data_IF_781068933842
#
_entry.id   IF_781068933842
#
_cell.length_a   1.000
_cell.length_b   1.000
_cell.length_c   1.000
_cell.angle_alpha   90.00
_cell.angle_beta   90.00
_cell.angle_gamma   90.00
#
_symmetry.space_group_name_H-M   'P 1'
#
loop_
_entity.id
_entity.type
_entity.pdbx_description
1 polymer ?
#
# COMPACT_ATOMS: atom_id res chain seq x y z
N UNK A 1 -9.98 7.17 14.60
CA UNK A 1 -9.94 5.58 16.32
C UNK A 1 -8.56 5.88 16.10
N UNK A 2 -7.85 5.18 15.20
CA UNK A 2 -6.45 4.87 14.92
C UNK A 2 -5.09 5.64 15.50
N UNK A 3 -5.42 6.75 15.78
CA UNK A 3 -4.40 8.07 15.67
C UNK A 3 -4.49 8.87 17.57
N UNK A 4 -5.17 7.80 18.35
CA UNK A 4 -5.16 8.72 19.47
C UNK A 4 -4.28 7.56 20.74
N UNK A 5 -4.16 6.20 20.14
CA UNK A 5 -3.13 5.59 21.17
C UNK A 5 -1.46 6.15 20.97
N UNK A 6 -1.41 6.89 19.79
CA UNK A 6 0.28 6.59 19.41
C UNK A 6 0.92 7.64 20.10
N UNK A 7 -0.40 9.11 20.38
CA UNK A 7 0.54 10.17 21.51
C UNK A 7 0.53 9.77 22.74
N UNK A 8 0.12 8.90 23.82
CA UNK A 8 0.30 8.50 24.97
C UNK A 8 1.73 7.87 25.23
N UNK A 9 2.37 7.05 24.29
CA UNK A 9 3.63 6.50 24.55
C UNK A 9 4.88 7.13 23.91
N UNK A 10 4.44 8.09 23.78
CA UNK A 10 5.55 9.56 22.97
C UNK A 10 5.90 10.59 24.35
N UNK A 11 5.12 10.43 25.41
CA UNK A 11 5.22 11.54 26.46
C UNK A 11 5.68 10.90 27.67
N UNK A 12 5.84 9.59 27.72
CA UNK A 12 6.16 8.94 29.16
C UNK A 12 7.76 8.07 28.95
N UNK A 13 8.75 8.53 30.09
CA UNK A 13 9.73 7.76 30.08
C UNK A 13 9.76 6.05 30.74
N UNK A 14 8.71 5.89 30.37
CA UNK A 14 8.01 4.88 31.45
C UNK A 14 8.22 3.52 30.71
N UNK A 15 8.82 2.33 30.95
CA UNK A 15 8.92 1.25 30.52
C UNK A 15 7.66 0.56 30.78
N UNK A 16 6.96 0.24 29.71
CA UNK A 16 5.10 -0.71 30.51
C UNK A 16 5.64 -1.55 30.71
N UNK A 17 4.81 -2.37 31.76
CA UNK A 17 4.99 -3.33 32.83
C UNK A 17 4.41 -4.27 31.88
N UNK A 18 4.94 -5.34 31.88
CA UNK A 18 4.08 -6.72 31.38
C UNK A 18 2.58 -6.80 31.21
N UNK A 19 2.08 -6.46 32.50
CA UNK A 19 0.52 -6.19 31.98
C UNK A 19 0.18 -5.84 31.63
N UNK A 20 1.38 -4.11 31.21
CA UNK A 20 0.08 -3.14 30.24
C UNK A 20 0.44 -3.34 29.32
N UNK A 21 1.57 -4.45 28.93
CA UNK A 21 1.45 -5.00 27.50
C UNK A 21 0.05 -5.83 26.95
N UNK A 22 -0.03 -6.66 27.99
CA UNK A 22 -0.90 -7.23 27.61
C UNK A 22 -2.29 -6.56 27.81
N UNK A 23 -2.80 -6.05 28.43
CA UNK A 23 -3.93 -4.91 28.26
C UNK A 23 -3.56 -4.14 26.80
N UNK A 24 -3.12 -3.66 26.10
CA UNK A 24 -2.23 -3.07 25.26
C UNK A 24 -2.75 -4.42 23.81
N UNK A 25 -2.34 -5.37 24.29
CA UNK A 25 -2.34 -6.50 23.19
C UNK A 25 -3.61 -6.91 22.96
N UNK A 26 -4.31 -7.26 24.38
CA UNK A 26 -5.75 -7.77 24.21
C UNK A 26 -6.81 -6.51 23.25
N UNK A 27 -6.95 -4.97 23.78
CA UNK A 27 -7.76 -3.99 22.80
C UNK A 27 -7.20 -4.10 21.63
N UNK A 28 -6.25 -4.27 21.15
CA UNK A 28 -5.53 -4.62 19.90
C UNK A 28 -6.42 -5.53 18.97
N UNK A 29 -6.37 -6.72 20.24
CA UNK A 29 -6.84 -8.20 18.92
C UNK A 29 -8.33 -7.77 18.59
N UNK A 30 -8.97 -7.18 19.96
CA UNK A 30 -10.45 -7.24 19.92
C UNK A 30 -10.84 -6.10 19.18
N UNK A 31 -10.61 -5.16 18.62
CA UNK A 31 -10.70 -4.20 17.62
C UNK A 31 -10.32 -5.20 15.96
N UNK A 32 -9.03 -5.72 15.98
CA UNK A 32 -8.94 -6.42 14.50
C UNK A 32 -9.85 -7.61 14.45
N UNK A 33 -10.46 -8.08 15.94
CA UNK A 33 -11.27 -9.40 15.73
C UNK A 33 -12.96 -8.63 14.98
N UNK A 34 -12.96 -7.25 15.49
CA UNK A 34 -14.23 -6.81 15.18
C UNK A 34 -14.15 -5.79 13.39
N UNK A 35 -13.06 -6.42 12.94
CA UNK A 35 -12.68 -5.86 11.48
C UNK A 35 -14.05 -6.89 10.45
N UNK A 36 -14.61 -6.11 9.83
CA UNK A 36 -15.43 -6.70 8.94
C UNK A 36 -14.44 -7.04 7.43
N UNK A 37 -14.72 -8.54 7.48
CA UNK A 37 -13.38 -9.15 6.38
C UNK A 37 -14.91 -9.13 5.04
N UNK A 38 -14.13 -8.99 3.87
CA UNK A 38 -14.88 -9.18 2.43
C UNK A 38 -14.66 -10.33 1.97
N UNK A 39 -15.45 -10.54 1.13
CA UNK A 39 -15.36 -12.44 0.31
C UNK A 39 -13.87 -11.89 0.19
N UNK A 40 -13.20 -12.95 0.02
CA UNK A 40 -11.70 -13.13 -1.48
C UNK A 40 -12.50 -13.26 -2.34
N UNK A 41 -13.43 -14.15 -2.56
CA UNK A 41 -13.44 -14.07 -3.99
C UNK A 41 -14.45 -12.53 -4.93
N UNK A 42 -14.81 -11.81 -3.67
CA UNK A 42 -15.22 -9.93 -4.50
C UNK A 42 -13.84 -9.42 -4.60
N UNK A 43 -13.09 -9.19 -3.73
CA UNK A 43 -11.78 -8.84 -3.53
C UNK A 43 -11.28 -8.87 -5.07
N UNK A 44 -10.95 -9.94 -5.27
CA UNK A 44 -10.50 -10.77 -6.28
C UNK A 44 -11.03 -10.37 -7.42
N UNK A 45 -12.18 -10.25 -8.07
CA UNK A 45 -12.90 -9.68 -9.01
C UNK A 45 -12.61 -8.31 -9.13
N UNK A 46 -12.74 -8.13 -8.01
CA UNK A 46 -12.09 -5.94 -8.29
C UNK A 46 -11.25 -5.73 -8.02
N UNK A 47 -10.03 -6.67 -8.19
CA UNK A 47 -8.68 -6.30 -8.30
C UNK A 47 -8.39 -6.78 -9.59
N UNK A 48 -8.81 -7.56 -10.13
CA UNK A 48 -8.92 -8.43 -11.82
C UNK A 48 -9.46 -6.99 -12.70
N UNK A 49 -10.80 -6.70 -12.21
CA UNK A 49 -11.39 -5.35 -13.01
C UNK A 49 -10.37 -3.93 -13.30
N UNK A 50 -9.96 -3.77 -11.89
CA UNK A 50 -8.70 -2.41 -11.61
C UNK A 50 -7.64 -2.81 -12.51
N UNK A 51 -6.70 -4.13 -12.74
CA UNK A 51 -6.36 -4.27 -13.51
C UNK A 51 -6.50 -4.45 -14.99
N UNK A 52 -7.56 -5.17 -15.41
CA UNK A 52 -8.04 -4.80 -16.97
C UNK A 52 -8.01 -3.61 -17.44
N UNK A 53 -8.55 -2.63 -16.67
CA UNK A 53 -8.88 -0.91 -17.13
C UNK A 53 -7.53 -0.50 -17.04
N UNK A 54 -6.88 -0.98 -16.38
CA UNK A 54 -5.45 0.53 -16.17
C UNK A 54 -4.62 -0.57 -17.12
N UNK A 55 -4.45 -1.61 -17.47
CA UNK A 55 -3.18 -2.59 -18.44
C UNK A 55 -3.00 -1.67 -19.71
N UNK A 56 -4.23 -0.98 -20.54
CA UNK A 56 -3.56 -0.14 -21.64
C UNK A 56 -2.84 1.10 -21.21
N UNK A 57 -3.21 1.33 -20.67
CA UNK A 57 -2.28 2.90 -19.64
C UNK A 57 -0.76 2.22 -19.21
N UNK A 58 -0.96 1.23 -18.42
CA UNK A 58 0.75 0.60 -17.90
C UNK A 58 1.75 0.55 -19.15
N UNK A 59 2.53 1.11 -19.54
CA UNK A 59 3.54 1.27 -20.22
C UNK A 59 4.59 0.40 -20.54
N UNK A 60 4.63 -0.67 -19.18
CA UNK A 60 5.24 -1.88 -18.75
C UNK A 60 3.95 -2.82 -19.33
N UNK A 61 3.32 -2.80 -19.62
CA UNK A 61 2.35 -3.58 -19.81
C UNK A 61 1.59 -4.25 -21.34
N UNK A 62 1.70 -2.53 -22.02
CA UNK A 62 1.49 -2.38 -23.82
C UNK A 62 2.53 -1.77 -24.22
N UNK A 63 3.81 -2.22 -23.63
CA UNK A 63 4.88 -1.70 -24.29
C UNK A 63 5.09 -0.11 -24.57
N UNK A 64 6.17 0.21 -24.35
CA UNK A 64 6.61 1.82 -25.21
C UNK A 64 6.24 2.22 -26.27
N UNK A 65 5.28 3.28 -26.50
CA UNK A 65 5.35 3.59 -27.95
C UNK A 65 6.55 4.36 -27.92
N UNK A 66 7.41 4.53 -29.01
CA UNK A 66 8.42 4.85 -29.22
C UNK A 66 8.99 6.57 -28.64
N UNK A 67 8.08 7.25 -28.96
CA UNK A 67 7.90 8.77 -28.85
C UNK A 67 7.59 8.73 -27.62
N UNK A 68 6.99 7.97 -26.80
CA UNK A 68 6.95 8.32 -24.92
C UNK A 68 7.82 8.10 -24.01
N UNK A 69 8.87 7.19 -24.59
CA UNK A 69 10.21 6.44 -23.89
C UNK A 69 11.59 7.68 -23.77
N UNK A 70 11.25 8.48 -22.65
CA UNK A 70 12.26 8.76 -22.01
C UNK A 70 13.95 8.58 -22.22
N UNK A 71 13.88 7.08 -22.38
CA UNK A 71 15.22 6.37 -22.69
C UNK A 71 15.35 6.08 -23.94
N UNK A 72 14.31 6.18 -24.74
CA UNK A 72 15.11 6.35 -26.41
C UNK A 72 16.00 6.78 -26.47
N UNK A 73 17.32 5.79 -27.29
CA UNK A 73 17.90 6.35 -27.70
C UNK A 73 18.22 7.49 -28.82
N UNK A 74 18.24 8.86 -28.86
CA UNK A 74 17.95 9.86 -29.49
C UNK A 74 19.45 9.08 -30.98
N UNK A 75 18.76 8.78 -32.03
CA UNK A 75 19.81 8.69 -33.12
C UNK A 75 20.81 10.26 -33.16
N UNK A 76 22.23 9.52 -32.88
CA UNK A 76 22.87 10.69 -32.98
C UNK A 76 22.76 11.35 -33.91
N UNK A 77 23.06 12.98 -33.83
CA UNK A 77 22.92 13.94 -34.93
C UNK A 77 24.16 13.28 -35.09
N UNK A 78 24.78 12.75 -36.33
CA UNK A 78 25.99 13.43 -37.44
C UNK A 78 25.63 14.96 -37.49
N UNK A 79 26.81 15.80 -36.94
CA UNK A 79 26.63 16.77 -37.13
C UNK A 79 28.21 16.72 -38.05
N UNK A 80 27.56 17.05 -39.60
CA UNK A 80 28.73 17.19 -40.81
C UNK A 80 28.44 18.43 -41.07
#
# INVERSE_FOLDING_TARGET
MFREEFTAQVFTCRKPSEMDNIKTTTEQLRNEANIQRKKVSEVSKELLEFCEKNKGVDMLVSGPSDQHNPFQEKKSCSVL
#
